data_IF_623233061502
#
_entry.id   IF_623233061502
#
_cell.length_a   1.000
_cell.length_b   1.000
_cell.length_c   1.000
_cell.angle_alpha   90.00
_cell.angle_beta   90.00
_cell.angle_gamma   90.00
#
_symmetry.space_group_name_H-M   'P 1'
#
loop_
_entity.id
_entity.type
_entity.pdbx_description
1 polymer ?
#
# COMPACT_ATOMS: atom_id res chain seq x y z
N UNK A 1 -26.66 -61.75 -110.14
CA UNK A 1 -26.60 -62.59 -108.62
C UNK A 1 -24.77 -61.80 -108.38
N UNK A 2 -24.94 -61.49 -107.12
CA UNK A 2 -25.96 -61.26 -105.95
C UNK A 2 -24.74 -60.21 -105.11
N UNK A 3 -25.59 -59.07 -105.43
CA UNK A 3 -25.35 -57.98 -103.56
C UNK A 3 -25.05 -58.10 -102.02
N UNK A 4 -25.08 -57.50 -101.73
CA UNK A 4 -24.74 -57.31 -100.41
C UNK A 4 -23.29 -57.91 -99.78
N UNK A 5 -22.77 -57.47 -98.83
CA UNK A 5 -23.47 -56.11 -97.63
C UNK A 5 -22.24 -55.89 -97.36
N UNK A 6 -21.62 -54.37 -97.26
CA UNK A 6 -21.92 -53.42 -96.48
C UNK A 6 -21.62 -53.37 -95.04
N UNK A 7 -20.46 -53.69 -94.35
CA UNK A 7 -20.61 -53.40 -92.76
C UNK A 7 -20.68 -52.28 -92.32
N UNK A 8 -22.10 -52.27 -92.23
CA UNK A 8 -22.55 -50.75 -91.52
C UNK A 8 -21.63 -50.71 -89.86
N UNK A 9 -21.49 -49.53 -90.03
CA UNK A 9 -21.14 -48.88 -88.65
C UNK A 9 -21.82 -49.36 -88.10
N UNK A 10 -22.09 -50.12 -86.39
CA UNK A 10 -22.79 -50.36 -85.16
C UNK A 10 -22.64 -48.79 -84.28
N UNK A 11 -23.34 -47.80 -84.21
CA UNK A 11 -23.22 -47.28 -83.00
C UNK A 11 -22.90 -47.67 -81.70
N UNK A 12 -21.57 -47.82 -81.29
CA UNK A 12 -21.51 -48.08 -80.19
C UNK A 12 -22.35 -46.98 -78.82
N UNK A 13 -23.36 -47.62 -78.81
CA UNK A 13 -24.34 -47.33 -78.14
C UNK A 13 -24.04 -47.24 -75.82
N UNK A 14 -23.09 -46.71 -75.75
CA UNK A 14 -22.44 -46.37 -74.26
C UNK A 14 -23.64 -46.45 -73.47
N UNK A 15 -24.03 -47.62 -73.16
CA UNK A 15 -25.34 -48.30 -71.98
C UNK A 15 -24.51 -47.63 -70.73
N UNK A 16 -24.53 -46.57 -70.10
CA UNK A 16 -23.86 -46.47 -68.90
C UNK A 16 -24.39 -47.94 -68.04
N UNK A 17 -23.50 -48.76 -67.67
CA UNK A 17 -23.85 -49.64 -66.55
C UNK A 17 -24.26 -48.95 -65.61
N UNK A 18 -25.67 -48.91 -65.16
CA UNK A 18 -26.23 -48.41 -63.81
C UNK A 18 -25.70 -49.12 -62.98
N UNK A 19 -24.72 -49.47 -62.39
CA UNK A 19 -23.85 -50.39 -61.15
C UNK A 19 -25.13 -49.68 -59.68
N UNK A 20 -26.38 -50.83 -59.42
CA UNK A 20 -27.22 -50.30 -58.79
C UNK A 20 -26.51 -50.91 -57.48
N UNK A 21 -25.50 -50.41 -57.13
CA UNK A 21 -24.53 -51.44 -55.99
C UNK A 21 -25.36 -51.33 -54.74
N UNK A 22 -25.74 -52.53 -54.63
CA UNK A 22 -26.53 -53.27 -53.44
C UNK A 22 -26.30 -53.06 -51.81
N UNK A 23 -26.84 -52.15 -51.07
CA UNK A 23 -26.18 -52.21 -49.59
C UNK A 23 -25.29 -50.99 -48.99
N UNK A 24 -25.17 -50.24 -49.66
CA UNK A 24 -24.02 -48.56 -49.38
C UNK A 24 -24.17 -48.78 -47.63
N UNK A 25 -23.07 -49.58 -47.09
CA UNK A 25 -22.75 -49.84 -45.99
C UNK A 25 -22.80 -47.96 -45.33
N UNK A 26 -23.16 -46.74 -45.60
CA UNK A 26 -22.82 -45.14 -45.10
C UNK A 26 -22.96 -45.29 -43.44
N UNK A 27 -23.50 -46.40 -42.83
CA UNK A 27 -23.24 -46.44 -41.62
C UNK A 27 -22.07 -47.06 -41.03
N UNK A 28 -21.43 -47.80 -41.35
CA UNK A 28 -19.82 -48.37 -41.37
C UNK A 28 -18.98 -47.06 -41.51
N UNK A 29 -18.84 -46.14 -42.97
CA UNK A 29 -18.60 -45.11 -43.15
C UNK A 29 -18.65 -44.09 -41.65
N UNK A 30 -19.89 -43.75 -41.48
CA UNK A 30 -20.55 -42.93 -40.84
C UNK A 30 -19.53 -43.57 -38.83
N UNK A 31 -20.04 -44.78 -38.86
CA UNK A 31 -19.02 -44.87 -37.79
C UNK A 31 -17.75 -44.73 -37.47
N UNK A 32 -17.23 -45.27 -38.71
CA UNK A 32 -15.52 -44.93 -38.85
C UNK A 32 -14.89 -43.40 -39.08
N UNK A 33 -15.93 -43.01 -39.16
CA UNK A 33 -15.64 -41.02 -39.37
C UNK A 33 -15.61 -40.99 -37.69
N UNK A 34 -16.54 -40.63 -36.95
CA UNK A 34 -16.83 -40.37 -35.54
C UNK A 34 -16.12 -41.57 -35.00
N UNK A 35 -15.56 -42.51 -34.62
CA UNK A 35 -14.23 -43.21 -34.36
C UNK A 35 -13.36 -42.44 -34.41
N UNK A 36 -12.67 -42.06 -35.71
CA UNK A 36 -11.52 -41.20 -36.38
C UNK A 36 -11.66 -39.94 -35.54
N UNK A 37 -12.86 -39.07 -35.22
CA UNK A 37 -12.65 -38.34 -35.01
C UNK A 37 -12.60 -38.47 -33.23
N UNK A 38 -13.29 -39.08 -32.43
CA UNK A 38 -13.13 -39.01 -31.27
C UNK A 38 -11.68 -39.42 -30.57
N UNK A 39 -10.98 -39.98 -31.85
CA UNK A 39 -9.53 -40.58 -31.08
C UNK A 39 -8.96 -39.35 -31.58
N UNK A 40 -9.22 -38.56 -32.40
CA UNK A 40 -8.14 -37.06 -32.66
C UNK A 40 -8.54 -36.13 -31.48
N UNK A 41 -10.06 -36.35 -30.65
CA UNK A 41 -10.08 -35.43 -29.73
C UNK A 41 -9.46 -35.89 -28.77
N UNK A 42 -9.29 -37.00 -28.53
CA UNK A 42 -8.84 -37.34 -27.37
C UNK A 42 -7.65 -37.26 -27.20
N UNK A 43 -6.67 -37.79 -28.25
CA UNK A 43 -4.88 -37.04 -28.69
C UNK A 43 -4.90 -36.31 -28.40
N UNK A 44 -5.59 -35.15 -29.17
CA UNK A 44 -5.51 -33.84 -28.96
C UNK A 44 -5.33 -33.27 -27.44
N UNK A 45 -6.71 -33.50 -26.44
CA UNK A 45 -6.96 -33.21 -25.33
C UNK A 45 -5.88 -33.84 -24.73
N UNK A 46 -5.47 -34.74 -24.63
CA UNK A 46 -4.08 -35.58 -23.79
C UNK A 46 -3.04 -34.51 -24.02
N UNK A 47 -2.63 -34.46 -25.49
CA UNK A 47 -1.99 -33.24 -25.42
C UNK A 47 -1.70 -31.44 -25.09
N UNK A 48 -3.03 -31.50 -25.23
CA UNK A 48 -3.17 -30.14 -24.33
C UNK A 48 -3.13 -30.22 -22.86
N UNK A 49 -3.27 -31.14 -22.55
CA UNK A 49 -3.26 -31.61 -20.66
C UNK A 49 -1.73 -31.44 -20.39
N UNK A 50 -1.20 -32.53 -21.07
CA UNK A 50 0.20 -32.46 -21.11
C UNK A 50 1.21 -31.19 -21.05
N UNK A 51 0.83 -30.24 -22.00
CA UNK A 51 0.92 -29.07 -22.59
C UNK A 51 1.25 -28.17 -21.38
N UNK A 52 0.06 -28.24 -20.30
CA UNK A 52 -0.50 -27.09 -19.55
C UNK A 52 0.04 -27.40 -18.24
N UNK A 53 0.08 -28.60 -17.73
CA UNK A 53 0.79 -29.50 -16.99
C UNK A 53 2.34 -28.77 -16.95
N UNK A 54 3.06 -29.35 -18.08
CA UNK A 54 4.15 -28.60 -18.25
C UNK A 54 4.64 -27.38 -17.49
N UNK A 55 3.71 -26.57 -18.58
CA UNK A 55 3.66 -24.91 -18.29
C UNK A 55 3.78 -24.79 -16.95
N UNK A 56 2.44 -24.90 -15.97
CA UNK A 56 2.31 -25.14 -14.61
C UNK A 56 3.64 -25.46 -13.94
N UNK A 57 4.04 -26.57 -13.89
CA UNK A 57 5.45 -27.22 -13.80
C UNK A 57 6.56 -25.82 -13.75
N UNK A 58 6.47 -25.71 -14.67
CA UNK A 58 7.38 -24.69 -15.65
C UNK A 58 7.82 -23.13 -14.70
N UNK A 59 6.35 -22.70 -14.15
CA UNK A 59 6.08 -21.44 -13.26
C UNK A 59 6.07 -22.52 -11.88
N UNK A 60 5.81 -23.11 -11.78
CA UNK A 60 5.91 -23.85 -10.14
C UNK A 60 7.94 -23.62 -10.01
N UNK A 61 8.28 -24.35 -11.07
CA UNK A 61 10.07 -24.22 -11.01
C UNK A 61 10.51 -22.97 -11.12
N UNK A 62 9.46 -22.04 -11.69
CA UNK A 62 10.32 -20.32 -11.77
C UNK A 62 9.96 -19.82 -10.74
N UNK A 63 9.45 -20.19 -9.83
CA UNK A 63 8.76 -19.33 -8.48
C UNK A 63 9.77 -19.54 -7.59
N UNK A 64 9.85 -21.11 -7.27
CA UNK A 64 10.56 -22.00 -6.76
C UNK A 64 11.93 -21.60 -6.64
N UNK A 65 12.58 -21.37 -8.04
CA UNK A 65 13.92 -20.53 -7.87
C UNK A 65 14.02 -19.21 -7.34
N UNK A 66 13.34 -18.56 -7.74
CA UNK A 66 13.20 -17.08 -7.15
C UNK A 66 12.80 -17.16 -5.41
N UNK A 67 12.36 -17.85 -4.98
CA UNK A 67 11.88 -18.10 -3.79
C UNK A 67 13.30 -18.60 -3.15
N UNK A 68 14.49 -19.55 -3.81
CA UNK A 68 15.60 -19.78 -3.51
C UNK A 68 16.54 -18.79 -3.68
N UNK A 69 16.30 -17.68 -4.02
CA UNK A 69 17.09 -16.60 -4.36
C UNK A 69 16.59 -15.53 -3.88
N UNK A 70 15.42 -15.27 -2.78
CA UNK A 70 15.11 -14.32 -1.55
C UNK A 70 15.69 -15.12 -0.42
N UNK A 71 16.84 -14.10 0.04
CA UNK A 71 17.34 -13.68 1.21
C UNK A 71 16.06 -13.36 1.94
N UNK A 72 15.07 -14.06 2.66
CA UNK A 72 14.27 -13.86 3.60
C UNK A 72 14.42 -12.99 4.76
N UNK A 73 15.75 -13.32 5.02
CA UNK A 73 16.45 -13.22 6.63
C UNK A 73 16.62 -11.66 5.99
N UNK A 74 17.70 -11.29 4.87
CA UNK A 74 18.11 -9.68 4.84
C UNK A 74 16.54 -9.32 4.53
N UNK A 75 15.48 -9.76 3.87
CA UNK A 75 14.42 -8.99 3.73
C UNK A 75 13.46 -8.01 4.91
N UNK A 76 13.22 -9.41 5.52
CA UNK A 76 13.17 -9.40 7.04
C UNK A 76 13.97 -7.82 7.48
N UNK A 77 14.85 -8.15 8.21
CA UNK A 77 16.07 -7.13 8.69
C UNK A 77 15.79 -5.87 7.96
N UNK A 78 15.48 -5.87 6.39
CA UNK A 78 15.45 -4.49 5.70
C UNK A 78 14.12 -4.05 6.17
N UNK A 79 13.05 -4.73 6.46
CA UNK A 79 11.69 -4.15 6.69
C UNK A 79 11.87 -3.89 8.27
N UNK A 80 12.45 -4.24 9.23
CA UNK A 80 12.44 -4.17 10.62
C UNK A 80 13.35 -2.52 10.39
N UNK A 81 14.65 -2.32 9.81
CA UNK A 81 15.39 -1.26 9.71
C UNK A 81 14.45 0.26 9.09
N UNK A 82 13.75 -0.15 8.17
CA UNK A 82 12.60 1.01 7.66
C UNK A 82 11.50 1.22 8.53
N UNK A 83 11.86 0.55 9.59
CA UNK A 83 10.24 0.64 10.22
C UNK A 83 11.29 1.78 11.71
N UNK A 84 12.57 1.02 11.85
CA UNK A 84 13.49 1.70 12.87
C UNK A 84 13.60 2.89 12.55
N UNK A 85 13.69 3.49 11.26
CA UNK A 85 14.22 4.86 10.75
C UNK A 85 12.86 5.84 10.45
N UNK A 86 12.01 5.00 10.48
CA UNK A 86 11.02 6.10 10.16
C UNK A 86 9.99 6.33 11.47
N UNK A 87 10.11 5.33 12.80
CA UNK A 87 9.98 5.37 14.00
C UNK A 87 11.06 6.53 14.59
N UNK A 88 12.21 6.54 14.56
CA UNK A 88 13.71 7.67 14.69
C UNK A 88 13.21 8.74 14.21
N UNK A 89 12.96 8.82 12.75
CA UNK A 89 12.55 10.31 12.16
C UNK A 89 11.36 11.28 12.44
N UNK A 90 10.42 9.83 12.85
CA UNK A 90 9.62 10.71 14.00
C UNK A 90 9.83 11.42 15.04
N UNK A 91 10.30 10.58 15.97
CA UNK A 91 11.16 11.00 17.45
C UNK A 91 11.72 12.27 17.51
N UNK A 92 12.80 12.29 16.08
CA UNK A 92 13.81 13.29 16.04
C UNK A 92 12.98 14.81 15.62
N UNK A 93 12.05 14.12 14.63
CA UNK A 93 11.21 15.39 13.81
C UNK A 93 10.75 16.11 14.85
N UNK A 94 9.96 15.51 15.84
CA UNK A 94 9.37 16.29 16.71
C UNK A 94 9.99 16.70 17.72
N UNK A 95 11.43 16.30 18.24
CA UNK A 95 12.45 16.76 18.96
C UNK A 95 12.81 18.16 18.96
N UNK A 96 13.37 18.28 17.42
CA UNK A 96 13.83 19.70 16.50
C UNK A 96 12.87 20.36 17.25
N UNK A 97 11.05 20.39 17.06
CA UNK A 97 10.27 21.53 16.99
C UNK A 97 10.27 21.59 18.40
N UNK A 98 9.98 20.64 19.38
CA UNK A 98 10.12 21.22 20.72
C UNK A 98 11.34 21.94 21.43
N UNK A 99 12.68 21.72 20.59
CA UNK A 99 13.75 22.68 20.94
C UNK A 99 13.71 23.75 20.73
N UNK A 100 13.08 24.54 19.35
CA UNK A 100 12.52 26.03 19.10
C UNK A 100 11.82 26.59 19.95
N UNK A 101 10.74 25.52 20.21
CA UNK A 101 9.53 26.21 21.10
C UNK A 101 10.22 26.39 22.46
N UNK A 102 10.88 24.94 23.09
CA UNK A 102 11.06 25.57 24.31
C UNK A 102 12.10 26.92 24.55
N UNK A 103 13.16 27.04 23.25
CA UNK A 103 13.95 28.54 23.53
C UNK A 103 12.97 29.46 23.52
N UNK A 104 11.67 29.37 22.47
CA UNK A 104 11.30 30.63 22.81
C UNK A 104 10.70 30.93 23.58
N UNK A 105 9.99 29.99 24.70
CA UNK A 105 9.53 29.87 26.01
C UNK A 105 10.62 30.49 27.16
N UNK A 106 11.78 29.98 26.94
CA UNK A 106 12.75 30.33 27.70
C UNK A 106 13.24 31.69 27.53
N UNK A 107 13.00 32.36 26.57
CA UNK A 107 13.36 33.79 26.24
C UNK A 107 12.10 34.84 26.56
N UNK A 108 10.92 34.30 26.90
CA UNK A 108 10.15 34.87 27.48
C UNK A 108 9.78 35.09 29.10
N UNK A 109 10.49 33.84 29.60
CA UNK A 109 11.33 33.62 30.98
C UNK A 109 11.43 34.86 31.96
N UNK A 110 11.01 35.77 32.62
CA UNK A 110 11.76 36.78 33.68
C UNK A 110 12.32 36.17 34.52
N UNK A 111 13.38 37.08 34.73
CA UNK A 111 14.03 37.16 36.00
C UNK A 111 13.02 37.21 37.20
N UNK A 112 13.86 35.84 37.86
CA UNK A 112 13.37 35.60 39.32
C UNK A 112 12.06 34.39 38.93
N UNK A 113 11.84 34.00 38.38
CA UNK A 113 10.69 32.95 38.24
C UNK A 113 11.20 31.76 37.67
N UNK A 114 10.98 30.88 38.56
CA UNK A 114 11.39 28.98 38.31
C UNK A 114 10.55 28.30 37.39
N UNK A 115 10.80 27.37 36.60
CA UNK A 115 9.82 26.48 36.83
C UNK A 115 10.02 24.73 37.24
N UNK A 116 9.06 24.49 38.00
CA UNK A 116 8.68 23.51 38.77
C UNK A 116 8.55 22.10 37.98
N UNK A 117 7.52 22.45 37.07
CA UNK A 117 6.87 21.44 36.12
C UNK A 117 6.16 22.01 35.01
N UNK A 118 6.79 21.16 33.55
CA UNK A 118 6.58 21.52 32.21
C UNK A 118 5.85 20.78 31.50
N UNK A 119 4.59 20.59 30.91
CA UNK A 119 3.51 20.33 30.25
C UNK A 119 3.15 20.56 29.20
N UNK A 120 3.07 19.45 28.09
CA UNK A 120 2.63 20.15 26.62
C UNK A 120 2.03 18.92 26.40
N UNK A 121 0.66 19.30 25.99
CA UNK A 121 -0.30 17.92 25.46
C UNK A 121 -0.31 17.49 23.90
N UNK A 122 0.68 18.23 23.15
CA UNK A 122 0.79 17.86 21.43
C UNK A 122 -0.17 18.70 20.59
N UNK A 123 -1.16 19.27 21.27
CA UNK A 123 -2.22 20.16 21.03
C UNK A 123 -2.31 21.82 20.90
N UNK A 124 -1.34 21.85 21.17
CA UNK A 124 -0.91 23.56 21.56
C UNK A 124 -1.00 24.20 22.93
N UNK A 125 -1.56 23.26 24.05
CA UNK A 125 -1.63 23.67 25.21
C UNK A 125 -0.51 23.17 25.70
N UNK A 126 0.24 24.08 26.71
CA UNK A 126 1.12 23.65 27.61
C UNK A 126 0.81 24.46 28.98
N UNK A 127 0.97 23.50 29.86
CA UNK A 127 0.97 23.68 31.47
C UNK A 127 2.09 23.92 31.78
N UNK A 128 2.35 24.71 32.85
CA UNK A 128 3.86 24.88 33.62
C UNK A 128 3.08 25.44 35.19
N UNK A 129 4.26 24.82 36.00
CA UNK A 129 3.92 25.24 37.65
C UNK A 129 4.92 25.85 37.81
N UNK A 130 4.86 27.44 38.21
CA UNK A 130 6.02 28.00 37.91
C UNK A 130 5.93 28.68 39.66
N UNK A 131 7.26 29.39 40.18
CA UNK A 131 7.63 29.87 40.83
C UNK A 131 7.43 31.15 41.33
N UNK A 132 7.37 32.52 41.56
CA UNK A 132 8.13 34.04 41.58
C UNK A 132 8.62 34.25 42.67
N UNK A 133 9.49 35.20 42.39
CA UNK A 133 10.29 35.71 43.62
C UNK A 133 9.37 36.67 44.36
N UNK A 134 8.23 37.02 43.88
CA UNK A 134 6.88 38.44 44.35
C UNK A 134 6.12 38.32 43.55
N UNK A 135 4.89 38.97 43.74
CA UNK A 135 3.35 39.77 43.03
C UNK A 135 3.96 40.33 41.76
N UNK A 136 4.91 41.16 41.63
CA UNK A 136 5.70 41.95 40.92
C UNK A 136 6.33 41.08 39.88
N UNK A 137 6.71 40.27 39.71
CA UNK A 137 7.89 38.92 38.84
C UNK A 137 6.40 38.42 38.23
N UNK A 138 5.68 37.37 39.28
CA UNK A 138 4.45 37.49 38.69
C UNK A 138 3.52 38.17 37.57
N UNK A 139 3.17 39.14 37.82
CA UNK A 139 2.18 39.71 37.08
C UNK A 139 3.17 40.47 35.72
N UNK A 140 4.56 40.49 35.94
CA UNK A 140 5.34 40.87 34.33
C UNK A 140 5.60 39.54 33.70
N UNK A 141 5.63 38.08 34.36
CA UNK A 141 5.63 37.10 33.49
C UNK A 141 4.44 36.82 32.77
N UNK A 142 2.83 37.07 33.74
CA UNK A 142 2.14 36.95 32.98
C UNK A 142 2.01 37.97 31.59
N UNK A 143 2.01 39.40 31.31
CA UNK A 143 2.46 40.10 30.72
C UNK A 143 3.26 40.15 29.92
N UNK A 144 4.33 38.89 30.02
CA UNK A 144 5.22 39.02 28.60
C UNK A 144 4.69 37.88 27.92
N UNK A 145 3.80 36.91 28.59
CA UNK A 145 2.81 36.13 27.52
C UNK A 145 1.54 36.49 26.53
N UNK A 146 0.99 37.23 27.51
CA UNK A 146 -0.17 37.85 26.98
C UNK A 146 0.51 38.98 25.76
N UNK A 147 1.43 39.95 25.68
CA UNK A 147 1.69 40.01 24.83
C UNK A 147 2.56 39.46 23.39
N UNK A 148 2.65 38.62 23.76
CA UNK A 148 3.57 37.94 22.44
C UNK A 148 2.58 37.14 21.42
N UNK A 149 3.06 37.51 19.99
CA UNK A 149 1.93 37.43 19.22
C UNK A 149 1.54 36.05 19.05
N UNK A 150 2.32 34.77 19.44
CA UNK A 150 2.54 33.45 19.14
C UNK A 150 1.37 33.10 20.28
N UNK A 151 0.56 33.38 21.71
CA UNK A 151 0.68 32.69 22.55
C UNK A 151 -1.21 33.58 22.15
N UNK A 152 -2.22 32.93 22.06
CA UNK A 152 -3.25 32.92 21.92
C UNK A 152 -4.22 33.41 23.08
N UNK A 153 -3.69 32.44 24.49
CA UNK A 153 -4.60 32.58 25.52
C UNK A 153 -3.54 32.16 26.37
N UNK A 154 -3.90 33.14 28.13
CA UNK A 154 -2.93 32.79 28.65
C UNK A 154 -4.19 32.63 30.04
N UNK A 155 -4.14 31.55 30.49
CA UNK A 155 -4.36 31.69 31.85
C UNK A 155 -3.90 31.12 33.37
N UNK A 156 -4.07 31.75 34.36
CA UNK A 156 -3.66 31.30 35.53
C UNK A 156 -4.93 30.62 36.97
N UNK A 157 -4.21 29.57 37.11
CA UNK A 157 -5.46 28.78 38.15
C UNK A 157 -5.01 28.89 39.53
N UNK A 158 -4.19 28.39 39.90
CA UNK A 158 -4.00 28.38 41.51
C UNK A 158 -2.79 29.43 41.74
N UNK A 159 -2.77 30.13 42.73
CA UNK A 159 -1.62 30.92 43.05
C UNK A 159 -1.53 30.68 44.70
N UNK A 160 -0.33 30.49 44.85
CA UNK A 160 -0.29 29.70 46.59
C UNK A 160 0.94 30.36 46.94
N UNK A 161 0.75 31.39 47.81
CA UNK A 161 1.54 32.10 48.59
C UNK A 161 2.47 31.46 49.54
N UNK A 162 3.92 31.49 49.56
CA UNK A 162 4.83 31.23 51.01
C UNK A 162 5.36 32.31 51.77
N UNK A 163 5.58 31.72 52.86
CA UNK A 163 6.18 33.04 54.34
C UNK A 163 6.80 33.91 53.69
N UNK A 164 7.83 33.43 52.70
CA UNK A 164 9.32 34.23 52.89
C UNK A 164 8.63 35.17 51.06
N UNK A 165 7.57 35.50 51.28
CA UNK A 165 7.01 35.97 49.89
C UNK A 165 7.28 35.61 48.57
N UNK A 166 7.71 34.35 48.18
CA UNK A 166 7.82 33.71 47.05
C UNK A 166 6.01 33.39 46.71
N UNK A 167 5.69 33.34 45.59
CA UNK A 167 4.30 32.69 44.91
C UNK A 167 4.41 31.16 44.33
N UNK A 168 3.71 30.12 44.24
CA UNK A 168 3.69 29.23 43.48
C UNK A 168 2.19 29.40 42.54
N UNK A 169 2.96 29.11 41.17
CA UNK A 169 1.20 29.69 40.22
C UNK A 169 1.21 28.69 39.28
N UNK A 170 -0.01 28.33 39.20
CA UNK A 170 -0.01 27.54 37.83
C UNK A 170 -0.94 28.08 36.78
N UNK A 171 0.42 27.95 35.32
CA UNK A 171 -0.06 29.03 34.38
C UNK A 171 -0.27 27.42 32.98
N UNK A 172 -1.38 27.94 32.54
CA UNK A 172 -1.97 27.18 31.01
C UNK A 172 -1.70 28.73 29.64
N UNK A 173 -1.12 27.70 28.60
CA UNK A 173 -0.83 28.60 27.56
C UNK A 173 -1.71 28.05 26.35
N UNK A 174 -2.24 28.57 25.47
CA UNK A 174 -2.64 27.81 24.31
C UNK A 174 -2.24 29.07 23.13
N UNK A 175 -1.05 27.80 22.23
CA UNK A 175 0.17 28.30 21.98
C UNK A 175 -0.64 27.90 20.19
N UNK A 176 -0.52 29.21 19.46
CA UNK A 176 -1.13 28.98 17.72
C UNK A 176 -0.39 28.64 16.93
N UNK A 177 -1.23 27.33 16.58
CA UNK A 177 -0.66 25.73 15.83
C UNK A 177 0.59 25.78 14.81
N UNK A 178 1.12 27.39 14.65
CA UNK A 178 1.64 27.53 12.96
C UNK A 178 3.20 26.86 13.89
N UNK A 179 3.18 26.63 15.09
CA UNK A 179 4.82 26.61 15.27
C UNK A 179 5.12 25.46 15.50
N UNK A 180 4.39 24.09 15.18
CA UNK A 180 4.36 22.43 15.71
C UNK A 180 4.34 21.92 15.16
N UNK A 181 3.45 22.24 13.45
CA UNK A 181 3.55 21.50 12.75
C UNK A 181 3.64 22.24 11.17
N UNK A 182 5.47 22.05 10.60
CA UNK A 182 4.83 22.63 9.34
C UNK A 182 4.87 21.44 8.74
N UNK A 183 3.21 21.16 8.40
CA UNK A 183 2.78 20.06 7.78
C UNK A 183 3.49 19.60 6.90
N UNK A 184 3.66 18.50 6.52
CA UNK A 184 4.64 18.04 4.91
C UNK A 184 3.14 18.34 3.90
N UNK A 185 3.58 19.44 3.01
CA UNK A 185 3.08 19.59 1.76
C UNK A 185 3.93 18.49 0.65
N UNK A 186 1.79 17.44 0.35
CA UNK A 186 2.20 17.23 -0.58
C UNK A 186 3.29 15.88 -0.39
#
# INVERSE_FOLDING_TARGET
MDSKDQFQLIPGTKKKLGIKVPGENRFLYISSAVLGAVLVTSFAFNRYEASLSNQLNSVNNQISELEQQRDLKSEQELKVLQYQIENTSALIGDHIYWTQGFSTIANLMQSGVQINSFNYDGLGKVSMDLLASNYTVLAKQIAAFVYEDKVKDVSVSTITPFPNGSLKFDLVLLINERLIKKIPEK
#
